data_IF_218225913750
#
_entry.id   IF_218225913750
#
_cell.length_a   1.000
_cell.length_b   1.000
_cell.length_c   1.000
_cell.angle_alpha   90.00
_cell.angle_beta   90.00
_cell.angle_gamma   90.00
#
_symmetry.space_group_name_H-M   'P 1'
#
loop_
_entity.id
_entity.type
_entity.pdbx_description
1 polymer ?
#
# COMPACT_ATOMS: atom_id res chain seq x y z
N UNK A 1 -6.81 -18.52 21.96
CA UNK A 1 -6.22 -19.33 21.66
C UNK A 1 -5.49 -19.11 20.26
N UNK A 2 -4.08 -19.42 20.19
CA UNK A 2 -2.81 -19.18 19.87
C UNK A 2 -2.21 -19.70 18.59
N UNK A 3 -3.01 -21.00 18.31
CA UNK A 3 -2.81 -21.89 17.12
C UNK A 3 -3.47 -21.47 15.95
N UNK A 4 -2.65 -21.39 15.12
CA UNK A 4 -3.26 -20.45 13.40
C UNK A 4 -3.38 -19.07 13.43
N UNK A 5 -2.64 -18.45 14.49
CA UNK A 5 -3.18 -16.45 14.13
C UNK A 5 -1.32 -16.13 13.95
N UNK A 6 -1.50 -14.90 13.68
CA UNK A 6 -0.28 -13.83 13.82
C UNK A 6 0.42 -14.29 15.54
N UNK A 7 0.00 -14.71 16.31
CA UNK A 7 0.51 -15.00 17.45
C UNK A 7 1.26 -16.06 17.39
N UNK A 8 1.03 -17.08 16.75
CA UNK A 8 1.50 -18.38 16.58
C UNK A 8 3.12 -18.38 16.57
N UNK A 9 3.85 -19.49 17.03
CA UNK A 9 5.00 -19.77 17.75
C UNK A 9 5.54 -18.27 17.94
N UNK A 10 5.02 -17.72 18.38
CA UNK A 10 6.02 -16.12 19.49
C UNK A 10 6.13 -16.57 21.04
N UNK A 11 7.18 -15.97 21.24
CA UNK A 11 7.96 -15.87 22.59
C UNK A 11 7.19 -14.95 23.13
N UNK A 12 6.77 -14.20 22.58
CA UNK A 12 6.23 -12.83 23.17
C UNK A 12 4.63 -12.38 23.91
N UNK A 13 4.82 -12.63 25.41
CA UNK A 13 3.36 -12.55 25.89
C UNK A 13 2.39 -11.91 24.89
N UNK A 14 0.93 -13.13 25.28
CA UNK A 14 -0.29 -12.32 24.55
C UNK A 14 -0.45 -11.14 24.92
N UNK A 15 -0.25 -10.43 25.90
CA UNK A 15 -0.98 -9.14 26.50
C UNK A 15 -0.08 -8.14 26.11
N UNK A 16 0.76 -8.17 25.62
CA UNK A 16 1.78 -7.07 24.39
C UNK A 16 1.71 -7.73 23.16
N UNK A 17 1.42 -8.83 22.71
CA UNK A 17 0.40 -8.62 21.42
C UNK A 17 -0.57 -7.94 21.42
N UNK A 18 -1.63 -8.37 22.19
CA UNK A 18 -3.06 -6.83 22.45
C UNK A 18 -2.90 -5.56 22.38
N UNK A 19 -2.08 -5.25 23.25
CA UNK A 19 -1.71 -3.88 23.48
C UNK A 19 -0.57 -3.28 21.89
N UNK A 20 0.12 -4.02 21.54
CA UNK A 20 0.56 -3.59 19.85
C UNK A 20 -0.25 -3.43 19.39
N UNK A 21 -1.26 -4.07 19.08
CA UNK A 21 -2.40 -4.30 18.08
C UNK A 21 -3.74 -3.33 17.89
N UNK A 22 -3.44 -2.76 19.34
CA UNK A 22 -4.82 -1.65 20.33
C UNK A 22 -3.50 -0.45 19.28
N UNK A 23 -2.60 -0.31 20.04
CA UNK A 23 -1.59 1.19 19.75
C UNK A 23 -2.03 1.30 17.94
N UNK A 24 -1.09 0.23 17.23
CA UNK A 24 -1.23 0.47 15.54
C UNK A 24 -2.82 0.92 15.08
N UNK A 25 -3.67 -0.27 15.41
CA UNK A 25 -4.93 0.53 14.89
C UNK A 25 -5.57 1.51 15.50
N UNK A 26 -4.94 2.17 16.47
CA UNK A 26 -5.88 3.51 17.16
C UNK A 26 -4.76 5.00 16.72
N UNK A 27 -4.22 4.12 15.98
CA UNK A 27 -2.98 5.55 15.22
C UNK A 27 -3.40 6.41 13.98
N UNK A 28 -4.25 6.41 13.47
CA UNK A 28 -4.72 7.10 12.88
C UNK A 28 -3.66 7.38 11.52
N UNK A 29 -2.37 7.87 11.76
CA UNK A 29 -1.99 8.41 10.47
C UNK A 29 -0.26 6.91 10.45
N UNK A 30 -0.34 6.55 11.32
CA UNK A 30 0.95 5.34 11.70
C UNK A 30 1.31 5.13 13.38
N UNK A 31 1.98 3.94 13.09
CA UNK A 31 3.01 3.65 14.37
C UNK A 31 4.49 3.22 14.07
N UNK A 32 5.37 3.84 14.49
CA UNK A 32 6.36 3.24 14.48
C UNK A 32 6.95 2.31 15.10
N UNK A 33 8.03 1.51 14.41
CA UNK A 33 8.75 0.25 15.83
C UNK A 33 9.21 0.88 16.86
N UNK A 34 10.13 2.11 16.87
CA UNK A 34 10.81 2.25 17.71
C UNK A 34 9.52 3.31 18.65
N UNK A 35 9.00 3.59 18.73
CA UNK A 35 7.72 4.01 19.78
C UNK A 35 7.00 2.79 20.02
N UNK A 36 6.29 1.81 18.86
CA UNK A 36 5.86 0.41 19.41
C UNK A 36 6.99 -0.18 20.65
N UNK A 37 8.09 0.12 20.31
CA UNK A 37 9.27 -0.73 21.62
C UNK A 37 8.80 0.12 22.63
N UNK A 38 8.98 1.22 23.17
CA UNK A 38 9.05 1.62 24.16
C UNK A 38 7.32 1.28 24.98
N UNK A 39 6.33 1.44 24.21
CA UNK A 39 4.95 1.38 24.64
C UNK A 39 5.00 0.33 25.35
N UNK A 40 5.15 -1.11 24.41
CA UNK A 40 4.66 -1.98 24.51
C UNK A 40 6.07 -2.86 25.59
N UNK A 41 6.87 -2.27 25.48
CA UNK A 41 8.22 -2.50 26.54
C UNK A 41 9.14 -3.81 26.17
N UNK A 42 9.46 -3.27 24.14
CA UNK A 42 10.03 -4.62 24.20
C UNK A 42 11.24 -4.56 23.72
N UNK A 43 12.21 -5.04 23.26
CA UNK A 43 13.03 -4.70 22.02
C UNK A 43 12.67 -3.93 20.58
N UNK A 44 13.59 -3.52 19.93
CA UNK A 44 13.05 -2.45 19.33
C UNK A 44 12.93 -3.70 17.83
N UNK A 45 13.61 -4.84 17.78
CA UNK A 45 13.58 -6.02 17.16
C UNK A 45 12.14 -6.93 16.97
N UNK A 46 11.85 -6.79 18.45
CA UNK A 46 10.61 -7.61 18.61
C UNK A 46 9.79 -6.86 18.19
N UNK A 47 9.39 -5.25 18.60
CA UNK A 47 8.42 -4.50 18.35
C UNK A 47 8.64 -4.22 16.64
N UNK A 48 9.78 -4.01 16.05
CA UNK A 48 9.55 -4.21 14.40
C UNK A 48 9.08 -6.09 13.96
N UNK A 49 9.59 -7.04 14.45
CA UNK A 49 8.86 -8.24 14.36
C UNK A 49 7.08 -8.21 14.63
N UNK A 50 6.44 -7.67 15.38
CA UNK A 50 5.08 -7.69 15.86
C UNK A 50 4.67 -6.58 14.90
N UNK A 51 5.17 -5.41 14.47
CA UNK A 51 4.44 -4.18 13.66
C UNK A 51 4.38 -4.79 12.77
N UNK A 52 5.02 -5.87 11.74
CA UNK A 52 5.32 -6.61 10.33
C UNK A 52 3.81 -7.58 10.08
N UNK A 53 3.85 -8.28 11.04
CA UNK A 53 2.69 -9.34 11.41
C UNK A 53 1.68 -8.77 11.49
N UNK A 54 1.46 -7.53 12.28
CA UNK A 54 -0.23 -7.00 12.19
C UNK A 54 -0.28 -6.03 11.03
N UNK A 55 0.26 -5.57 10.65
CA UNK A 55 0.77 -5.41 8.69
C UNK A 55 -0.33 -6.46 8.18
N UNK A 56 0.51 -7.67 7.89
CA UNK A 56 0.09 -8.29 7.36
C UNK A 56 -1.22 -9.17 8.04
N UNK A 57 -1.06 -9.34 9.25
CA UNK A 57 -2.93 -9.19 9.68
C UNK A 57 -3.77 -8.41 9.19
N UNK A 58 -3.82 -6.93 8.83
CA UNK A 58 -4.32 -6.15 8.33
C UNK A 58 -4.86 -6.23 6.28
N UNK A 59 -3.96 -6.78 5.92
CA UNK A 59 -3.80 -7.58 4.78
C UNK A 59 -5.22 -8.08 4.36
N UNK A 60 -6.45 -7.53 3.50
CA UNK A 60 -7.73 -8.14 3.61
C UNK A 60 -7.63 -8.35 2.52
N UNK A 61 -8.49 -9.72 1.97
CA UNK A 61 -8.82 -9.42 0.38
C UNK A 61 -10.26 -9.41 0.38
N UNK A 62 -10.72 -8.31 0.16
CA UNK A 62 -12.20 -8.09 -0.17
C UNK A 62 -12.23 -8.78 -1.69
N UNK A 63 -13.34 -9.38 -1.46
CA UNK A 63 -13.67 -9.83 -2.93
C UNK A 63 -14.55 -9.22 -3.55
N UNK A 64 -15.11 -7.86 -3.04
CA UNK A 64 -15.66 -6.88 -3.59
C UNK A 64 -14.86 -5.98 -4.57
N UNK A 65 -15.41 -6.19 -5.51
CA UNK A 65 -14.85 -5.32 -6.41
C UNK A 65 -15.14 -3.73 -6.37
N UNK A 66 -14.46 -2.41 -6.79
CA UNK A 66 -14.85 -0.92 -6.81
C UNK A 66 -15.93 -1.12 -7.62
N UNK A 67 -16.73 -0.06 -7.56
CA UNK A 67 -18.02 0.45 -8.30
C UNK A 67 -17.84 1.86 -8.28
N UNK A 68 -19.02 2.08 -9.32
CA UNK A 68 -19.44 3.65 -8.89
C UNK A 68 -18.19 4.36 -10.32
N UNK A 69 -17.39 5.26 -9.19
CA UNK A 69 -16.22 6.19 -10.15
C UNK A 69 -15.25 5.75 -9.28
N UNK A 70 -14.66 5.07 -10.29
CA UNK A 70 -13.14 4.12 -9.54
C UNK A 70 -11.86 5.24 -10.01
N UNK A 71 -11.24 5.92 -9.32
CA UNK A 71 -9.78 6.78 -10.14
C UNK A 71 -8.56 5.66 -9.94
N UNK A 72 -7.48 5.95 -10.66
CA UNK A 72 -6.51 4.91 -10.63
C UNK A 72 -5.49 5.88 -10.76
N UNK A 73 -4.22 4.94 -10.35
CA UNK A 73 -2.99 6.40 -10.22
C UNK A 73 -2.16 5.18 -9.96
N UNK A 74 -0.81 5.63 -10.45
CA UNK A 74 1.00 4.95 -10.02
C UNK A 74 1.28 5.58 -9.25
N UNK A 75 2.40 6.17 -7.86
CA UNK A 75 3.21 6.52 -7.39
C UNK A 75 4.44 5.64 -7.36
N UNK A 76 5.91 6.27 -7.16
CA UNK A 76 7.04 5.87 -6.96
C UNK A 76 7.32 5.85 -5.53
N UNK A 77 7.04 5.32 -4.76
CA UNK A 77 7.74 5.08 -3.41
C UNK A 77 9.41 5.01 -3.48
N UNK A 78 10.05 5.24 -2.75
CA UNK A 78 11.61 5.18 -2.33
C UNK A 78 12.36 6.35 -1.66
N UNK A 79 13.86 5.95 -1.46
CA UNK A 79 14.43 6.85 -1.18
C UNK A 79 15.25 8.27 -2.08
N UNK A 80 14.99 9.38 -2.17
CA UNK A 80 15.36 10.11 -3.67
C UNK A 80 17.08 10.09 -3.11
N UNK A 81 17.70 9.92 -4.90
CA UNK A 81 18.73 10.05 -4.66
C UNK A 81 19.43 11.64 -3.89
N UNK A 82 18.66 12.51 -4.32
CA UNK A 82 19.03 13.80 -3.15
C UNK A 82 19.72 14.00 -2.06
N UNK A 83 19.44 12.49 -0.88
CA UNK A 83 19.32 12.28 0.06
C UNK A 83 20.56 11.50 0.69
N UNK A 84 21.05 11.16 -0.53
CA UNK A 84 22.62 10.46 -0.45
C UNK A 84 23.97 11.27 -0.01
N UNK A 85 24.91 11.75 0.79
CA UNK A 85 25.69 12.77 1.33
C UNK A 85 26.34 13.67 0.35
N UNK A 86 26.71 14.77 0.25
CA UNK A 86 27.41 15.84 -0.23
C UNK A 86 28.83 15.55 -0.64
N UNK A 87 29.08 14.98 -1.81
CA UNK A 87 30.19 14.70 -2.29
C UNK A 87 29.93 14.74 -3.57
N UNK A 88 31.28 15.60 -4.30
CA UNK A 88 31.48 15.65 -5.78
C UNK A 88 30.97 14.30 -6.31
N UNK A 89 31.80 13.44 -5.80
CA UNK A 89 31.73 12.27 -7.04
C UNK A 89 30.49 11.50 -6.73
N UNK A 90 29.15 12.24 -5.58
CA UNK A 90 27.94 11.96 -5.42
C UNK A 90 27.07 12.57 -6.26
N UNK A 91 27.92 13.70 -6.62
CA UNK A 91 26.12 14.48 -7.53
C UNK A 91 26.62 13.46 -8.88
N UNK A 92 27.28 13.41 -9.55
CA UNK A 92 27.77 12.61 -10.68
C UNK A 92 26.98 11.24 -10.62
N UNK A 93 26.66 10.55 -9.52
CA UNK A 93 26.21 9.20 -9.16
C UNK A 93 24.61 9.74 -9.14
N UNK A 94 24.22 11.08 -8.79
CA UNK A 94 22.80 11.68 -8.22
C UNK A 94 21.94 11.55 -9.62
N UNK A 95 22.77 12.52 -10.46
CA UNK A 95 22.01 12.70 -11.86
C UNK A 95 21.98 11.36 -12.93
N UNK A 96 22.83 10.27 -12.75
CA UNK A 96 22.76 8.68 -13.39
C UNK A 96 21.74 7.92 -12.41
N UNK A 97 21.53 8.72 -11.09
CA UNK A 97 20.51 7.34 -10.48
C UNK A 97 18.83 8.15 -10.78
N UNK A 98 18.74 9.69 -10.84
CA UNK A 98 17.75 10.33 -11.06
C UNK A 98 16.94 9.76 -12.81
N UNK A 99 17.82 9.75 -13.44
CA UNK A 99 17.80 9.34 -14.65
C UNK A 99 17.19 7.86 -15.38
N UNK A 100 17.29 7.10 -13.94
CA UNK A 100 16.98 5.65 -13.87
C UNK A 100 15.54 5.31 -13.57
N UNK A 101 14.93 4.93 -14.74
CA UNK A 101 13.92 4.92 -14.98
C UNK A 101 13.71 2.67 -14.94
N UNK A 102 12.35 2.46 -14.45
CA UNK A 102 12.03 1.18 -14.87
C UNK A 102 13.28 0.22 -14.00
N UNK A 103 14.07 -1.08 -14.40
CA UNK A 103 14.52 -2.04 -13.82
C UNK A 103 15.83 -1.38 -12.94
N UNK A 104 16.10 -0.22 -13.54
CA UNK A 104 17.61 0.62 -12.43
C UNK A 104 16.85 1.73 -11.58
N UNK A 105 15.54 2.06 -11.14
CA UNK A 105 15.31 2.89 -10.11
C UNK A 105 15.11 2.11 -8.69
N UNK A 106 15.61 2.93 -7.94
CA UNK A 106 15.96 2.90 -6.74
C UNK A 106 14.17 3.20 -5.82
N UNK A 107 13.45 3.34 -7.13
CA UNK A 107 11.97 3.88 -6.54
C UNK A 107 11.16 2.92 -6.68
N UNK A 108 10.20 2.06 -6.11
CA UNK A 108 9.12 1.11 -6.39
C UNK A 108 8.29 1.28 -7.14
N UNK A 109 7.06 1.26 -8.00
CA UNK A 109 5.82 1.98 -8.35
C UNK A 109 4.95 1.10 -7.48
N UNK A 110 3.84 2.07 -6.80
CA UNK A 110 2.84 1.48 -6.39
C UNK A 110 1.66 2.62 -6.99
N UNK A 111 0.49 0.89 -7.46
CA UNK A 111 -0.71 1.34 -8.38
C UNK A 111 -2.09 1.32 -6.51
N UNK A 112 -2.99 2.68 -6.88
CA UNK A 112 -4.01 2.80 -6.17
C UNK A 112 -4.76 2.75 -7.41
N UNK A 113 -6.11 2.12 -6.50
CA UNK A 113 -7.27 2.14 -7.26
C UNK A 113 -8.46 2.28 -6.19
N UNK A 114 -9.13 3.99 -6.22
CA UNK A 114 -9.88 4.24 -5.21
C UNK A 114 -11.15 4.56 -5.93
N UNK A 115 -12.45 3.89 -5.36
CA UNK A 115 -13.79 4.23 -5.19
C UNK A 115 -13.78 5.42 -4.71
N UNK A 116 -14.50 6.63 -5.26
CA UNK A 116 -15.10 7.59 -4.43
C UNK A 116 -16.08 7.67 -3.33
N UNK A 117 -15.48 7.94 -2.59
CA UNK A 117 -15.93 7.97 -0.70
C UNK A 117 -16.25 6.43 -0.23
N UNK A 118 -15.56 5.57 -1.65
CA UNK A 118 -15.90 4.68 -0.70
C UNK A 118 -14.44 3.51 -0.37
N UNK A 119 -13.75 2.30 -1.26
CA UNK A 119 -12.52 1.58 -0.27
C UNK A 119 -11.56 1.79 -1.35
N UNK A 120 -10.43 1.32 -1.07
CA UNK A 120 -9.17 1.70 -1.61
C UNK A 120 -8.12 0.09 -2.08
N UNK A 121 -7.40 -0.33 -3.52
CA UNK A 121 -6.84 -1.13 -3.40
C UNK A 121 -5.57 -0.63 -3.40
N UNK A 122 -4.40 -1.12 -3.54
CA UNK A 122 -3.03 -0.33 -3.43
C UNK A 122 -2.01 -1.86 -3.33
N UNK A 123 -1.37 -1.48 -4.91
CA UNK A 123 -0.27 -2.62 -4.67
C UNK A 123 0.68 -2.13 -5.48
N UNK A 124 1.87 -2.74 -4.52
CA UNK A 124 3.56 -2.79 -5.08
C UNK A 124 3.67 -3.41 -6.25
N UNK A 125 4.08 -2.44 -7.46
CA UNK A 125 4.96 -3.17 -8.84
C UNK A 125 5.88 -3.66 -8.91
N UNK A 126 6.59 -4.14 -9.49
CA UNK A 126 8.04 -4.48 -9.69
C UNK A 126 7.83 -3.09 -10.77
N UNK A 127 7.18 -3.42 -11.86
CA UNK A 127 7.17 -2.43 -13.11
C UNK A 127 5.75 -2.36 -13.35
N UNK A 128 5.79 -0.75 -13.93
CA UNK A 128 4.75 -0.74 -14.73
C UNK A 128 4.19 -0.68 -15.72
N UNK A 129 3.26 -1.29 -16.26
CA UNK A 129 3.37 -1.62 -18.08
C UNK A 129 1.82 -1.94 -18.08
N UNK A 130 1.10 -1.02 -19.30
CA UNK A 130 0.00 -1.40 -19.73
C UNK A 130 -0.74 -2.67 -19.29
N UNK A 131 -0.26 -4.07 -19.92
CA UNK A 131 -0.79 -4.92 -19.38
C UNK A 131 -1.26 -5.13 -18.16
N UNK A 132 -0.58 -5.09 -17.04
CA UNK A 132 -0.50 -4.90 -15.33
C UNK A 132 -1.42 -4.27 -15.25
N UNK A 133 -1.23 -2.85 -15.76
CA UNK A 133 -2.39 -2.38 -15.01
C UNK A 133 -3.73 -2.62 -15.40
N UNK A 134 -3.95 -2.99 -16.81
CA UNK A 134 -5.37 -3.50 -17.33
C UNK A 134 -5.84 -4.51 -16.09
N UNK A 135 -4.73 -5.29 -16.55
CA UNK A 135 -5.23 -7.12 -15.42
C UNK A 135 -5.58 -6.50 -14.04
N UNK A 136 -5.06 -5.64 -13.32
CA UNK A 136 -5.40 -5.18 -12.47
C UNK A 136 -6.51 -4.28 -12.18
N UNK A 137 -6.41 -3.11 -13.10
CA UNK A 137 -8.05 -2.70 -13.16
C UNK A 137 -9.01 -3.59 -13.54
N UNK A 138 -8.80 -4.59 -14.39
CA UNK A 138 -9.90 -5.81 -14.51
C UNK A 138 -10.65 -6.74 -13.52
N UNK A 139 -9.42 -6.80 -12.54
CA UNK A 139 -9.51 -7.79 -11.66
C UNK A 139 -10.17 -6.76 -10.18
N UNK A 140 -10.10 -5.66 -10.63
CA UNK A 140 -10.29 -4.78 -8.96
C UNK A 140 -11.84 -3.92 -9.12
N UNK A 141 -12.09 -3.97 -10.17
CA UNK A 141 -13.22 -2.89 -10.71
C UNK A 141 -14.17 -3.85 -11.24
N UNK A 142 -15.24 -2.99 -10.88
CA UNK A 142 -16.62 -3.48 -11.25
C UNK A 142 -16.79 -3.27 -12.88
N UNK A 143 -16.98 -4.07 -13.89
CA UNK A 143 -17.68 -3.48 -15.19
C UNK A 143 -18.38 -2.37 -15.33
N UNK A 144 -19.22 -2.51 -14.52
CA UNK A 144 -20.59 -1.17 -14.31
C UNK A 144 -20.09 0.14 -13.89
N UNK A 145 -18.59 0.04 -13.49
CA UNK A 145 -17.96 1.28 -12.58
C UNK A 145 -17.29 2.64 -14.10
N UNK A 146 -17.55 3.55 -13.39
CA UNK A 146 -16.88 4.06 -14.72
C UNK A 146 -15.15 4.73 -13.94
N UNK A 147 -13.93 4.77 -14.94
CA UNK A 147 -12.67 4.21 -14.35
C UNK A 147 -11.93 6.21 -14.83
N UNK A 148 -11.24 6.33 -14.09
CA UNK A 148 -10.74 7.66 -13.73
C UNK A 148 -9.30 7.63 -13.83
N UNK A 149 -8.50 7.79 -14.89
CA UNK A 149 -6.77 7.81 -15.08
C UNK A 149 -6.15 9.56 -15.40
N UNK A 150 -4.52 9.50 -14.91
CA UNK A 150 -3.73 10.63 -15.73
C UNK A 150 -3.98 9.88 -17.34
N UNK A 151 -3.84 11.04 -18.32
CA UNK A 151 -3.56 10.91 -19.90
C UNK A 151 -1.89 9.92 -19.90
N UNK A 152 -1.46 9.39 -18.97
CA UNK A 152 -0.57 8.24 -19.29
C UNK A 152 -0.72 6.98 -20.44
N UNK A 153 -0.18 7.14 -21.24
CA UNK A 153 -0.51 6.22 -22.66
C UNK A 153 -0.91 4.89 -22.53
N UNK A 154 -0.03 4.29 -20.91
CA UNK A 154 -0.66 3.09 -20.76
C UNK A 154 -1.55 3.04 -20.52
N UNK A 155 -2.85 3.69 -20.50
CA UNK A 155 -4.27 3.48 -19.93
C UNK A 155 -5.03 3.52 -21.24
N UNK A 156 -4.38 3.86 -22.22
CA UNK A 156 -5.60 4.12 -23.64
C UNK A 156 -5.89 2.32 -23.94
N UNK A 157 -7.50 2.56 -24.09
CA UNK A 157 -7.90 1.08 -24.97
C UNK A 157 -8.73 0.69 -23.23
N UNK A 158 -8.72 1.15 -22.40
CA UNK A 158 -9.23 0.37 -20.68
C UNK A 158 -10.65 0.07 -20.89
N UNK A 159 -11.59 1.34 -21.86
CA UNK A 159 -12.64 2.22 -21.70
C UNK A 159 -13.34 0.76 -21.63
N UNK A 160 -12.89 -0.21 -23.05
CA UNK A 160 -13.90 -1.02 -23.62
C UNK A 160 -14.62 -1.77 -22.67
N UNK A 161 -14.07 -2.45 -21.74
CA UNK A 161 -14.42 -3.25 -20.91
C UNK A 161 -15.45 -2.55 -19.56
N UNK A 162 -15.52 -1.41 -19.41
CA UNK A 162 -16.41 -0.74 -18.27
C UNK A 162 -17.56 -0.04 -18.98
N UNK A 163 -18.73 -0.06 -18.50
CA UNK A 163 -19.98 0.44 -18.92
C UNK A 163 -20.19 1.94 -18.57
N UNK A 164 -19.59 2.54 -17.46
CA UNK A 164 -19.21 3.79 -17.27
C UNK A 164 -18.06 4.18 -18.12
N UNK A 165 -17.07 3.65 -19.00
CA UNK A 165 -16.11 3.85 -19.67
C UNK A 165 -14.87 4.14 -19.05
N UNK A 166 -14.08 5.02 -19.57
CA UNK A 166 -12.58 5.58 -19.33
C UNK A 166 -12.32 7.10 -19.75
N UNK A 167 -12.30 7.68 -18.55
CA UNK A 167 -12.19 9.17 -18.31
C UNK A 167 -10.75 9.47 -18.36
N UNK A 168 -9.93 10.56 -18.82
CA UNK A 168 -8.93 10.98 -18.52
C UNK A 168 -8.90 12.48 -18.18
N UNK A 169 -8.06 12.69 -17.17
CA UNK A 169 -7.52 14.05 -16.53
C UNK A 169 -6.50 14.73 -17.27
N UNK A 170 -6.46 15.93 -17.61
CA UNK A 170 -5.00 16.45 -17.86
C UNK A 170 -4.40 17.06 -16.98
N UNK A 171 -3.42 16.57 -16.17
CA UNK A 171 -2.48 17.54 -15.30
C UNK A 171 -2.03 18.33 -15.84
N UNK A 172 -1.27 18.55 -16.96
CA UNK A 172 -0.76 19.53 -18.08
C UNK A 172 -1.33 20.70 -18.19
N UNK A 173 -2.55 20.77 -18.06
CA UNK A 173 -3.02 22.50 -18.25
C UNK A 173 -3.63 22.77 -17.19
N UNK A 174 -3.29 22.52 -15.49
CA UNK A 174 -4.11 23.00 -14.35
C UNK A 174 -5.30 22.70 -14.23
N UNK A 175 -5.89 21.82 -15.29
CA UNK A 175 -7.43 21.58 -15.25
C UNK A 175 -7.73 20.42 -14.18
N UNK A 176 -7.96 20.70 -13.37
CA UNK A 176 -8.15 20.09 -11.90
C UNK A 176 -9.45 19.41 -11.75
N UNK A 177 -10.57 19.85 -12.94
CA UNK A 177 -11.80 19.64 -12.82
C UNK A 177 -12.20 19.62 -14.20
N UNK A 178 -12.20 18.58 -15.32
CA UNK A 178 -13.12 18.53 -16.55
C UNK A 178 -14.51 18.09 -15.84
N UNK A 179 -15.16 19.21 -15.35
CA UNK A 179 -16.26 18.57 -14.72
C UNK A 179 -16.34 17.21 -14.10
N UNK A 180 -17.15 16.17 -13.66
CA UNK A 180 -16.45 14.75 -12.60
C UNK A 180 -15.32 14.21 -13.10
N UNK A 181 -14.56 15.08 -13.88
CA UNK A 181 -13.68 14.12 -14.36
C UNK A 181 -12.22 14.29 -13.24
N UNK A 182 -12.27 13.72 -12.13
CA UNK A 182 -10.52 14.11 -11.14
C UNK A 182 -10.01 12.75 -10.71
N UNK A 183 -8.63 12.84 -10.58
CA UNK A 183 -7.86 11.99 -9.25
C UNK A 183 -7.54 12.49 -8.06
N UNK A 184 -8.26 13.40 -7.91
CA UNK A 184 -8.05 14.04 -6.26
C UNK A 184 -7.80 13.09 -5.16
N UNK A 185 -8.93 11.95 -4.91
CA UNK A 185 -9.34 10.90 -4.42
C UNK A 185 -7.97 10.09 -3.77
N UNK A 186 -7.61 9.64 -5.34
CA UNK A 186 -6.14 8.47 -5.19
C UNK A 186 -5.22 9.33 -4.90
N UNK A 187 -4.95 10.47 -5.12
CA UNK A 187 -4.11 11.50 -5.03
C UNK A 187 -3.52 11.94 -3.34
N UNK A 188 -4.73 11.76 -2.80
CA UNK A 188 -4.91 12.06 -1.37
C UNK A 188 -4.51 10.70 -0.38
N UNK A 189 -4.96 9.58 -0.83
CA UNK A 189 -4.48 8.50 -0.68
C UNK A 189 -2.29 7.94 -0.79
N UNK A 190 -2.31 8.55 -1.90
CA UNK A 190 -1.00 8.48 -2.34
C UNK A 190 -0.41 9.90 -1.34
N UNK A 191 -0.84 10.84 -0.35
CA UNK A 191 -0.48 11.86 -0.23
C UNK A 191 -0.35 11.19 0.92
N UNK A 192 -0.66 10.50 1.98
CA UNK A 192 -1.26 9.97 3.01
C UNK A 192 -0.17 9.17 3.20
N UNK A 193 0.08 7.60 2.00
CA UNK A 193 1.36 7.03 2.28
C UNK A 193 2.56 7.66 2.03
N UNK A 194 2.58 8.08 1.19
CA UNK A 194 3.73 9.46 1.24
C UNK A 194 4.34 10.16 2.28
N UNK A 195 3.71 10.79 3.32
CA UNK A 195 3.68 11.49 4.20
C UNK A 195 4.46 9.75 5.68
N UNK A 196 3.10 9.11 6.04
CA UNK A 196 4.05 8.06 6.89
C UNK A 196 5.31 7.73 6.70
N UNK A 197 5.59 7.65 4.99
CA UNK A 197 6.63 7.02 4.98
C UNK A 197 7.56 7.83 5.07
N UNK A 198 7.45 9.35 4.63
CA UNK A 198 8.92 10.15 5.28
C UNK A 198 8.94 11.01 7.04
N UNK A 199 7.57 10.65 7.64
CA UNK A 199 7.28 11.32 8.67
C UNK A 199 7.40 10.51 9.80
N UNK A 200 6.93 9.17 9.67
CA UNK A 200 6.48 7.74 10.55
C UNK A 200 7.34 6.88 10.68
N UNK A 201 7.99 6.63 9.38
CA UNK A 201 8.54 5.09 9.39
C UNK A 201 9.84 5.41 8.40
N UNK A 202 10.31 6.30 8.04
CA UNK A 202 11.34 7.08 7.60
C UNK A 202 11.86 6.35 6.43
N UNK A 203 11.87 5.18 6.37
CA UNK A 203 12.89 3.73 5.51
C UNK A 203 11.61 2.56 5.37
N UNK A 204 11.53 2.28 4.31
CA UNK A 204 10.65 1.41 3.94
C UNK A 204 11.10 0.55 2.76
N UNK A 205 11.77 -0.85 3.52
CA UNK A 205 12.42 -1.61 2.42
C UNK A 205 11.08 -2.06 1.16
N UNK A 206 11.82 -2.33 0.40
CA UNK A 206 11.13 -2.63 -0.97
C UNK A 206 10.26 -3.84 -0.72
N UNK A 207 10.96 -5.17 -0.03
CA UNK A 207 10.24 -6.55 0.19
C UNK A 207 9.28 -5.98 1.60
N UNK A 208 8.87 -4.99 2.14
CA UNK A 208 8.46 -4.81 3.32
C UNK A 208 7.00 -3.91 2.89
N UNK A 209 7.49 -2.64 1.48
CA UNK A 209 6.72 -2.30 1.29
C UNK A 209 4.85 -2.50 1.00
N UNK A 210 4.62 -3.92 0.72
CA UNK A 210 2.92 -4.25 0.28
C UNK A 210 2.98 -4.00 1.62
N UNK A 211 3.13 -4.38 2.88
CA UNK A 211 2.67 -4.53 4.38
C UNK A 211 2.50 -3.48 4.49
N UNK A 212 3.10 -2.36 4.31
CA UNK A 212 2.82 -0.82 4.38
C UNK A 212 1.84 -0.71 3.80
N UNK A 213 1.50 -0.73 2.35
CA UNK A 213 0.50 -0.44 1.53
C UNK A 213 -1.17 -0.89 2.25
N UNK A 214 -0.94 -2.42 2.94
CA UNK A 214 -2.16 -2.81 3.40
C UNK A 214 -2.49 -2.20 4.90
N UNK A 215 -1.51 -1.65 5.45
CA UNK A 215 -1.56 -0.49 6.44
C UNK A 215 -2.78 0.50 6.24
N UNK A 216 -2.00 1.37 5.07
CA UNK A 216 -2.90 2.48 4.70
C UNK A 216 -4.31 2.21 3.93
N UNK A 217 -4.62 1.09 3.26
CA UNK A 217 -5.38 0.78 2.87
C UNK A 217 -6.43 0.34 3.90
N UNK A 218 -6.24 -0.63 5.12
CA UNK A 218 -7.11 -1.05 5.99
C UNK A 218 -7.04 0.55 6.64
N UNK A 219 -6.61 1.22 6.98
CA UNK A 219 -6.93 2.53 7.72
C UNK A 219 -7.76 3.91 6.97
N UNK A 220 -7.73 3.01 5.72
CA UNK A 220 -8.58 4.50 4.35
C UNK A 220 -10.16 3.32 4.94
N UNK A 221 -10.10 2.30 4.71
CA UNK A 221 -11.25 1.35 4.70
C UNK A 221 -12.59 1.54 5.96
N UNK A 222 -11.41 1.24 6.89
CA UNK A 222 -12.07 1.49 8.33
C UNK A 222 -12.29 3.15 8.97
N UNK A 223 -11.59 4.33 8.36
CA UNK A 223 -11.77 5.06 8.46
C UNK A 223 -12.85 5.85 9.05
N UNK A 224 -14.07 5.44 8.65
CA UNK A 224 -15.42 5.82 9.42
C UNK A 224 -15.76 5.13 11.05
N UNK A 225 -14.95 4.06 11.36
CA UNK A 225 -15.20 3.48 12.60
C UNK A 225 -14.38 4.09 13.44
N UNK A 226 -15.02 3.18 14.79
CA UNK A 226 -14.61 4.27 15.70
C UNK A 226 -13.08 3.37 16.12
N UNK A 227 -12.57 3.19 16.67
CA UNK A 227 -11.02 3.09 17.83
C UNK A 227 -11.22 1.19 18.07
N UNK A 228 -12.07 1.06 18.68
CA UNK A 228 -12.58 -0.55 18.78
C UNK A 228 -13.06 -1.52 18.02
N UNK A 229 -14.06 -0.51 17.01
CA UNK A 229 -14.81 -1.43 15.72
C UNK A 229 -13.25 -1.90 14.68
N UNK A 230 -12.47 -1.12 14.78
CA UNK A 230 -11.40 -1.03 14.05
C UNK A 230 -10.19 -2.23 14.90
N UNK A 231 -10.01 -2.00 15.81
CA UNK A 231 -9.15 -3.15 16.43
C UNK A 231 -9.63 -4.80 16.25
N UNK A 232 -11.44 -4.81 16.39
CA UNK A 232 -12.05 -5.82 16.40
C UNK A 232 -11.57 -6.54 15.12
N UNK A 233 -12.38 -5.60 14.18
CA UNK A 233 -12.29 -5.96 12.99
C UNK A 233 -10.54 -6.36 12.53
N UNK A 234 -9.92 -5.55 12.86
CA UNK A 234 -8.43 -5.81 12.49
C UNK A 234 -7.76 -7.82 13.05
N UNK A 235 -8.24 -8.13 14.51
CA UNK A 235 -8.22 -9.07 15.30
C UNK A 235 -8.79 -10.35 14.28
N UNK A 236 -9.85 -9.82 14.51
CA UNK A 236 -10.67 -10.93 13.47
C UNK A 236 -9.86 -11.19 12.07
N UNK A 237 -9.42 -10.37 11.07
CA UNK A 237 -8.28 -10.33 9.86
C UNK A 237 -7.28 -11.24 10.08
N UNK A 238 -6.82 -11.33 11.72
CA UNK A 238 -5.72 -12.12 12.34
C UNK A 238 -5.79 -13.67 11.94
N UNK A 239 -6.97 -14.00 12.64
CA UNK A 239 -7.18 -15.54 12.36
C UNK A 239 -6.81 -16.29 10.60
N UNK A 240 -6.92 -17.56 11.07
CA UNK A 240 -5.98 -17.95 9.70
C UNK A 240 -4.33 -17.61 8.90
N UNK A 241 -4.09 -16.31 9.35
CA UNK A 241 -2.93 -15.82 8.73
C UNK A 241 -1.21 -16.02 9.50
N UNK A 242 -1.38 -17.44 9.48
CA UNK A 242 0.03 -18.07 9.93
C UNK A 242 1.45 -17.38 9.02
N UNK A 243 2.36 -16.56 9.42
CA UNK A 243 3.59 -16.04 9.15
C UNK A 243 4.77 -17.09 9.06
N UNK A 244 4.42 -17.95 8.48
CA UNK A 244 5.97 -19.19 8.73
C UNK A 244 7.16 -18.52 8.19
N UNK A 245 8.59 -19.22 8.60
CA UNK A 245 9.79 -18.66 8.46
C UNK A 245 9.96 -18.40 6.97
N UNK A 246 9.70 -19.93 6.02
CA UNK A 246 9.79 -19.67 4.90
C UNK A 246 8.96 -19.05 4.03
N UNK A 247 8.10 -18.03 4.33
CA UNK A 247 7.52 -17.15 3.39
C UNK A 247 8.06 -15.55 4.03
N UNK A 248 8.76 -15.69 4.71
CA UNK A 248 9.16 -14.17 5.27
C UNK A 248 9.71 -13.21 3.99
N UNK A 249 10.68 -13.87 3.26
CA UNK A 249 10.79 -13.30 2.13
C UNK A 249 10.77 -13.67 0.81
N UNK A 250 9.65 -13.89 0.02
CA UNK A 250 9.56 -14.40 -1.42
C UNK A 250 9.97 -12.87 -1.83
N UNK A 251 11.21 -13.07 -2.68
CA UNK A 251 11.56 -11.91 -3.74
C UNK A 251 10.49 -11.79 -4.87
N UNK A 252 10.36 -10.23 -4.88
CA UNK A 252 9.24 -9.86 -5.91
C UNK A 252 9.72 -10.38 -7.09
N UNK A 253 10.26 -11.51 -7.24
CA UNK A 253 11.27 -11.87 -8.96
C UNK A 253 9.70 -13.13 -9.44
N UNK A 254 8.94 -13.74 -7.95
CA UNK A 254 8.54 -14.73 -8.69
C UNK A 254 6.64 -14.44 -9.35
N UNK A 255 6.74 -14.65 -10.58
CA UNK A 255 5.68 -14.47 -11.21
C UNK A 255 4.32 -15.15 -11.10
N UNK A 256 4.28 -15.99 -9.90
CA UNK A 256 3.41 -16.98 -9.86
C UNK A 256 2.38 -16.12 -7.97
N UNK A 257 2.89 -15.05 -7.69
CA UNK A 257 2.90 -14.65 -6.17
C UNK A 257 1.43 -14.10 -5.90
N UNK A 258 0.85 -13.76 -7.11
CA UNK A 258 -0.28 -12.89 -7.37
C UNK A 258 -1.78 -14.40 -7.51
N UNK A 259 -1.36 -15.17 -7.67
CA UNK A 259 -1.83 -16.89 -8.17
C UNK A 259 -2.15 -17.79 -6.85
N UNK A 260 -1.50 -17.40 -5.71
CA UNK A 260 -2.07 -18.63 -5.15
C UNK A 260 -2.50 -18.45 -3.92
N UNK A 261 -3.55 -17.54 -3.84
CA UNK A 261 -4.39 -16.66 -3.27
C UNK A 261 -5.61 -16.01 -3.76
N UNK A 262 -6.00 -16.84 -5.17
CA UNK A 262 -7.18 -17.30 -5.83
C UNK A 262 -7.74 -19.03 -5.41
#
# INVERSE_FOLDING_TARGET
MTVATIFHSSHVPLRKWIAAYWLMCSAKKGYSANQLSRDVDVTYKTAWFMAHRIRHAMRYNSFKKLDGDVEVDETYVGGKAKNKRQSYHARKKREKEQRKTGKNSTKVPVMALVERDGSVKSQVLYRVSAKKLRTAIELYVDPKATVHTDELPLYRGIGHKFAGGHKTVNHSINEYVNGDCTTNTVESYFALLKRGVIGIYHHVSTTHLQRYCDEFVFRWDHRKLSIEEAFNRALQLSDGKRLSYKGRIKRFADKSWWRSDI
#
